data_IF_015423804952
#
_entry.id   IF_015423804952
#
_cell.length_a   1.000
_cell.length_b   1.000
_cell.length_c   1.000
_cell.angle_alpha   90.00
_cell.angle_beta   90.00
_cell.angle_gamma   90.00
#
_symmetry.space_group_name_H-M   'P 1'
#
loop_
_entity.id
_entity.type
_entity.pdbx_description
1 polymer ?
#
# COMPACT_ATOMS: atom_id res chain seq x y z
N UNK A 1 -24.56 -17.43 5.73
CA UNK A 1 -25.29 -15.85 6.39
C UNK A 1 -26.22 -14.99 6.08
N UNK A 2 -25.92 -15.09 4.72
CA UNK A 2 -26.22 -13.67 4.23
C UNK A 2 -27.79 -13.97 3.86
N UNK A 3 -27.92 -14.90 3.17
CA UNK A 3 -30.05 -14.78 3.27
C UNK A 3 -30.50 -14.62 4.14
N UNK A 4 -29.94 -15.40 5.50
CA UNK A 4 -30.71 -15.16 6.66
C UNK A 4 -30.87 -13.65 7.35
N UNK A 5 -30.18 -13.16 7.01
CA UNK A 5 -30.09 -11.30 7.43
C UNK A 5 -30.50 -10.50 7.12
N UNK A 6 -30.92 -11.09 5.47
CA UNK A 6 -32.11 -10.11 4.47
C UNK A 6 -33.41 -10.79 4.53
N UNK A 7 -33.33 -12.22 5.10
CA UNK A 7 -34.95 -12.79 5.24
C UNK A 7 -34.89 -12.06 6.37
N UNK A 8 -34.41 -11.97 7.73
CA UNK A 8 -35.02 -11.74 8.72
C UNK A 8 -35.16 -9.76 8.97
N UNK A 9 -34.59 -9.12 7.89
CA UNK A 9 -34.70 -7.35 8.08
C UNK A 9 -35.50 -6.91 7.18
N UNK A 10 -36.34 -8.57 6.15
CA UNK A 10 -37.41 -8.35 5.13
C UNK A 10 -38.85 -8.89 6.31
N UNK A 11 -38.65 -9.75 6.72
CA UNK A 11 -39.59 -10.26 7.83
C UNK A 11 -40.18 -9.41 8.50
N UNK A 12 -38.76 -8.54 9.64
CA UNK A 12 -39.00 -7.76 10.70
C UNK A 12 -40.03 -6.15 9.46
N UNK A 13 -39.94 -5.41 9.04
CA UNK A 13 -40.51 -4.74 8.08
C UNK A 13 -42.14 -4.73 7.53
N UNK A 14 -42.13 -6.90 7.08
CA UNK A 14 -43.30 -7.47 6.77
C UNK A 14 -44.24 -7.01 8.15
N UNK A 15 -43.86 -7.23 9.19
CA UNK A 15 -44.71 -7.53 10.36
C UNK A 15 -44.90 -6.19 10.90
N UNK A 16 -44.07 -5.19 10.47
CA UNK A 16 -44.24 -3.81 11.15
C UNK A 16 -45.10 -2.90 10.00
N UNK A 17 -45.05 -3.40 8.78
CA UNK A 17 -46.14 -2.64 7.96
C UNK A 17 -47.48 -3.22 7.83
N UNK A 18 -47.46 -4.92 8.39
CA UNK A 18 -48.73 -5.38 8.67
C UNK A 18 -49.36 -4.99 10.22
N UNK A 19 -48.52 -4.70 11.01
CA UNK A 19 -49.08 -4.18 11.96
C UNK A 19 -49.42 -2.65 11.99
N UNK A 20 -48.93 -1.84 11.05
CA UNK A 20 -49.59 -0.10 10.50
C UNK A 20 -50.82 -0.31 9.98
N UNK A 21 -50.68 -1.25 9.12
CA UNK A 21 -51.83 -1.53 7.97
C UNK A 21 -53.43 -1.77 8.56
N UNK A 22 -53.15 -2.86 10.05
CA UNK A 22 -54.04 -3.51 10.69
C UNK A 22 -54.40 -2.36 11.74
N UNK A 23 -53.77 -1.32 12.65
CA UNK A 23 -54.01 -0.12 13.06
C UNK A 23 -54.53 0.84 12.23
N UNK A 24 -54.65 1.12 10.81
CA UNK A 24 -54.84 2.11 9.98
C UNK A 24 -56.82 1.41 9.75
N UNK A 25 -56.60 0.57 9.36
CA UNK A 25 -58.02 -0.31 9.05
C UNK A 25 -58.92 0.13 10.15
N UNK A 26 -58.48 -0.12 11.95
CA UNK A 26 -59.32 -0.20 12.62
C UNK A 26 -59.51 1.35 13.03
N UNK A 27 -58.56 2.33 12.92
CA UNK A 27 -58.78 3.50 12.70
C UNK A 27 -59.89 3.99 11.76
N UNK A 28 -59.63 4.06 10.97
CA UNK A 28 -60.94 4.38 10.11
C UNK A 28 -62.29 3.82 10.35
N UNK A 29 -62.32 2.47 10.67
CA UNK A 29 -63.72 1.73 11.07
C UNK A 29 -64.36 2.11 11.85
N UNK A 30 -63.59 2.11 13.08
CA UNK A 30 -63.94 2.25 14.42
C UNK A 30 -63.59 3.46 15.49
N UNK A 31 -63.22 5.07 15.02
CA UNK A 31 -63.24 5.70 15.60
C UNK A 31 -63.33 6.14 17.06
N UNK A 32 -64.84 5.87 17.54
CA UNK A 32 -65.41 5.94 18.47
C UNK A 32 -65.03 5.05 19.61
N UNK A 33 -64.56 4.08 19.25
CA UNK A 33 -64.33 2.65 20.32
C UNK A 33 -62.39 2.50 20.45
N UNK A 34 -61.86 3.47 19.71
CA UNK A 34 -60.65 3.62 19.59
C UNK A 34 -60.06 4.51 21.16
N UNK A 35 -61.09 5.59 20.94
CA UNK A 35 -60.91 6.85 22.09
C UNK A 35 -60.45 5.79 23.66
N UNK A 36 -61.79 5.05 23.47
CA UNK A 36 -62.03 3.73 24.57
C UNK A 36 -61.38 2.86 25.13
N UNK A 37 -60.50 2.69 23.88
CA UNK A 37 -59.15 1.64 24.00
C UNK A 37 -57.68 1.86 23.87
N UNK A 38 -57.18 2.84 23.85
CA UNK A 38 -56.04 3.38 23.88
C UNK A 38 -54.83 2.69 24.29
N UNK A 39 -55.53 2.19 25.81
CA UNK A 39 -54.42 1.34 26.17
C UNK A 39 -53.83 0.18 25.53
N UNK A 40 -55.00 -1.21 25.27
CA UNK A 40 -55.17 -2.06 24.30
C UNK A 40 -53.97 -1.99 23.25
N UNK A 41 -54.37 -0.38 21.97
CA UNK A 41 -53.62 -0.55 21.01
C UNK A 41 -52.04 0.10 21.08
N UNK A 42 -51.74 1.05 22.61
CA UNK A 42 -50.37 0.99 22.84
C UNK A 42 -49.90 -0.36 22.76
N UNK A 43 -50.38 -1.05 23.45
CA UNK A 43 -49.99 -2.48 24.18
C UNK A 43 -49.68 -3.02 22.68
N UNK A 44 -50.59 -3.41 21.91
CA UNK A 44 -50.65 -3.54 20.60
C UNK A 44 -49.07 -3.36 19.83
N UNK A 45 -49.64 -1.62 19.98
CA UNK A 45 -47.93 -1.40 18.79
C UNK A 45 -46.66 -1.67 19.79
N UNK A 46 -46.53 -1.90 21.10
CA UNK A 46 -45.57 -2.37 21.59
C UNK A 46 -44.90 -3.40 21.27
N UNK A 47 -45.95 -4.31 21.04
CA UNK A 47 -46.07 -5.77 21.12
C UNK A 47 -45.10 -6.00 19.36
N UNK A 48 -45.66 -5.57 18.28
CA UNK A 48 -45.43 -5.29 17.34
C UNK A 48 -43.82 -5.15 16.97
N UNK A 49 -44.13 -3.93 17.12
CA UNK A 49 -42.18 -3.36 18.05
C UNK A 49 -41.47 -4.56 18.59
N UNK A 50 -41.89 -5.26 19.54
CA UNK A 50 -40.76 -6.09 20.08
C UNK A 50 -40.45 -7.26 19.25
N UNK A 51 -41.54 -7.97 18.51
CA UNK A 51 -41.55 -8.73 17.63
C UNK A 51 -40.63 -8.36 16.51
N UNK A 52 -40.88 -6.76 15.90
CA UNK A 52 -40.01 -6.54 14.72
C UNK A 52 -38.22 -6.41 15.56
N UNK A 53 -37.94 -5.75 16.36
CA UNK A 53 -36.43 -5.64 17.29
C UNK A 53 -36.42 -7.08 17.14
N UNK A 54 -36.93 -8.24 18.37
CA UNK A 54 -36.43 -9.51 18.28
C UNK A 54 -35.56 -9.99 16.75
N UNK A 55 -36.57 -10.20 15.84
CA UNK A 55 -35.49 -10.39 14.68
C UNK A 55 -34.59 -9.43 14.04
N UNK A 56 -34.59 -8.44 14.51
CA UNK A 56 -33.03 -7.65 13.79
C UNK A 56 -32.54 -8.03 15.09
N UNK A 57 -32.51 -8.24 15.93
CA UNK A 57 -31.19 -8.96 17.41
C UNK A 57 -31.62 -10.17 17.22
N UNK A 58 -31.96 -11.41 16.60
CA UNK A 58 -31.61 -12.70 16.79
C UNK A 58 -30.13 -13.36 16.65
N UNK A 59 -29.45 -12.55 15.60
CA UNK A 59 -28.15 -13.26 14.88
C UNK A 59 -27.27 -13.32 16.10
N UNK A 60 -26.66 -14.25 16.67
CA UNK A 60 -25.41 -14.46 17.56
C UNK A 60 -23.91 -14.60 17.52
N UNK A 61 -23.74 -14.17 16.08
CA UNK A 61 -22.30 -14.08 15.61
C UNK A 61 -21.81 -12.86 15.63
N UNK A 62 -22.27 -11.50 15.28
CA UNK A 62 -21.64 -10.72 15.03
C UNK A 62 -22.51 -9.07 15.54
N UNK A 63 -23.11 -9.23 16.33
CA UNK A 63 -24.02 -7.98 17.18
C UNK A 63 -24.96 -7.37 15.86
N UNK A 64 -25.43 -6.15 16.24
CA UNK A 64 -26.42 -5.69 15.72
C UNK A 64 -26.85 -5.66 14.19
N UNK A 65 -27.24 -5.72 13.75
CA UNK A 65 -27.57 -6.32 12.29
C UNK A 65 -27.86 -5.12 11.11
N UNK A 66 -28.19 -4.07 11.76
CA UNK A 66 -28.35 -2.50 11.10
C UNK A 66 -26.68 -2.23 10.44
N UNK A 67 -25.62 -2.51 11.31
CA UNK A 67 -24.56 -2.15 11.19
C UNK A 67 -23.69 -3.35 10.10
N UNK A 68 -23.78 -4.42 10.18
CA UNK A 68 -23.78 -5.16 9.05
C UNK A 68 -23.97 -4.86 7.55
N UNK A 69 -25.40 -4.60 7.61
CA UNK A 69 -26.23 -4.09 6.66
C UNK A 69 -25.48 -2.84 5.95
N UNK A 70 -25.37 -2.01 6.68
CA UNK A 70 -25.00 -0.70 6.26
C UNK A 70 -23.37 -0.90 5.89
N UNK A 71 -22.76 -1.49 6.62
CA UNK A 71 -21.36 -1.38 5.90
C UNK A 71 -21.09 -2.43 4.28
N UNK A 72 -21.84 -3.76 4.49
CA UNK A 72 -22.14 -3.81 3.02
C UNK A 72 -22.72 -3.25 2.07
N UNK A 73 -23.98 -2.23 2.13
CA UNK A 73 -24.64 -1.68 1.59
C UNK A 73 -23.08 -0.74 0.93
N UNK A 74 -22.94 0.43 1.81
CA UNK A 74 -21.74 1.57 1.55
C UNK A 74 -20.22 0.65 0.83
N UNK A 75 -20.01 -0.69 1.08
CA UNK A 75 -19.32 -1.44 0.07
C UNK A 75 -19.53 -1.51 -1.20
N UNK A 76 -20.59 -2.08 -1.37
CA UNK A 76 -21.41 -2.28 -2.36
C UNK A 76 -21.93 -1.10 -3.43
N UNK A 77 -22.04 -0.01 -2.48
CA UNK A 77 -22.51 1.12 -3.30
C UNK A 77 -20.76 1.79 -3.89
N UNK A 78 -19.48 1.58 -3.41
CA UNK A 78 -18.22 2.27 -3.45
C UNK A 78 -18.23 1.18 -4.43
N UNK A 79 -18.13 0.19 -5.22
CA UNK A 79 -17.62 -0.77 -5.82
C UNK A 79 -18.53 -0.54 -7.27
N UNK A 80 -20.27 0.29 -7.32
CA UNK A 80 -20.79 0.50 -8.19
C UNK A 80 -20.38 1.79 -8.69
N UNK A 81 -20.16 2.95 -7.74
CA UNK A 81 -19.60 3.73 -8.51
C UNK A 81 -17.87 3.83 -9.61
N UNK A 82 -17.14 2.88 -8.88
CA UNK A 82 -16.09 2.44 -9.31
C UNK A 82 -16.08 1.61 -10.48
N UNK A 83 -17.03 0.98 -11.17
CA UNK A 83 -17.11 0.41 -12.39
C UNK A 83 -17.01 1.40 -13.67
N UNK A 84 -16.99 2.45 -13.87
CA UNK A 84 -17.21 3.58 -14.96
C UNK A 84 -16.30 3.86 -15.36
N UNK A 85 -15.07 4.17 -14.68
CA UNK A 85 -14.15 5.00 -15.19
C UNK A 85 -12.60 3.10 -15.21
N UNK A 86 -12.12 3.69 -16.32
CA UNK A 86 -10.35 3.41 -16.23
C UNK A 86 -9.86 4.14 -15.37
N UNK A 87 -10.02 2.83 -14.08
CA UNK A 87 -8.87 3.40 -12.90
C UNK A 87 -8.08 2.83 -12.97
N UNK A 88 -7.11 3.66 -13.41
CA UNK A 88 -5.68 3.72 -13.34
C UNK A 88 -5.21 3.14 -11.94
N UNK A 89 -4.75 1.74 -11.84
CA UNK A 89 -4.26 1.40 -10.65
C UNK A 89 -3.43 1.45 -10.71
N UNK A 90 -2.76 2.56 -9.78
CA UNK A 90 -1.40 2.70 -9.37
C UNK A 90 -0.81 2.04 -8.58
N UNK A 91 -0.67 0.36 -8.79
CA UNK A 91 0.02 -0.39 -7.64
C UNK A 91 0.82 0.77 -6.37
N UNK A 92 1.51 1.57 -6.86
CA UNK A 92 2.61 2.28 -5.74
C UNK A 92 1.79 3.84 -5.26
N UNK A 93 1.79 3.90 -4.24
CA UNK A 93 1.47 5.64 -3.56
C UNK A 93 2.32 5.71 -2.78
N UNK A 94 3.19 6.87 -2.41
CA UNK A 94 3.79 7.61 -1.59
C UNK A 94 3.31 7.86 -0.12
N UNK A 95 3.65 7.70 0.57
CA UNK A 95 3.06 7.85 2.53
C UNK A 95 2.86 9.41 1.97
N UNK A 96 1.75 9.72 2.51
CA UNK A 96 1.36 11.18 2.84
C UNK A 96 2.02 11.74 3.79
N UNK A 97 2.37 11.23 5.00
CA UNK A 97 3.23 11.76 6.25
C UNK A 97 4.54 11.56 6.06
N UNK A 98 5.19 11.37 4.50
CA UNK A 98 6.40 11.30 4.58
C UNK A 98 6.71 12.19 3.84
N UNK A 99 7.73 13.21 4.22
CA UNK A 99 8.22 14.83 3.29
C UNK A 99 9.10 14.46 2.51
N UNK A 100 10.28 13.24 2.80
CA UNK A 100 10.94 12.76 1.93
C UNK A 100 10.72 11.96 0.68
N UNK A 101 9.71 11.46 1.01
CA UNK A 101 8.95 10.49 -0.76
C UNK A 101 10.09 9.45 -0.68
N UNK A 102 10.41 8.61 0.48
CA UNK A 102 11.22 7.95 0.02
C UNK A 102 10.66 6.41 0.44
N UNK A 103 9.64 6.56 0.80
CA UNK A 103 8.91 5.17 1.38
C UNK A 103 7.59 5.00 0.28
N UNK A 104 6.97 4.11 -0.23
CA UNK A 104 6.44 3.69 -1.10
C UNK A 104 5.34 2.75 -0.79
N UNK A 105 4.14 2.77 -0.79
CA UNK A 105 3.22 1.48 -0.20
C UNK A 105 2.88 0.96 -1.61
N UNK A 106 2.78 -0.17 -1.28
CA UNK A 106 2.26 -1.46 -2.86
C UNK A 106 0.42 -1.16 -2.12
N UNK A 107 0.03 -0.68 -2.86
CA UNK A 107 -1.65 -0.56 -2.83
C UNK A 107 -2.76 -1.77 -2.46
N UNK A 108 -2.07 -2.89 -3.57
CA UNK A 108 -2.83 -4.67 -4.09
C UNK A 108 -2.43 -4.70 -2.40
N UNK A 109 -0.91 -5.00 -1.91
CA UNK A 109 -0.18 -5.96 -1.00
C UNK A 109 -0.73 -5.27 0.28
N UNK A 110 -0.56 -4.35 0.40
CA UNK A 110 -0.42 -3.44 1.69
C UNK A 110 1.24 -3.34 2.05
N UNK A 111 2.07 -3.51 1.40
CA UNK A 111 3.38 -3.54 1.64
C UNK A 111 4.47 -2.65 1.76
N UNK A 112 5.32 -1.74 2.39
CA UNK A 112 5.50 -0.61 2.26
C UNK A 112 7.49 -0.99 1.64
N UNK A 113 7.87 -0.02 1.14
CA UNK A 113 8.99 -0.59 0.30
C UNK A 113 10.33 1.03 0.23
N UNK A 114 11.27 0.79 0.86
CA UNK A 114 12.22 1.49 0.81
C UNK A 114 13.32 0.87 0.01
N UNK A 115 13.81 1.80 -0.97
CA UNK A 115 14.93 1.37 -1.98
C UNK A 115 15.90 2.35 -2.06
N UNK A 116 17.46 1.54 -2.37
CA UNK A 116 19.06 2.50 -2.18
C UNK A 116 19.08 1.74 -3.25
N UNK A 117 20.08 2.92 -4.36
CA UNK A 117 21.39 2.50 -5.38
C UNK A 117 22.41 2.34 -4.35
N UNK A 118 23.14 1.45 -4.64
CA UNK A 118 24.29 0.93 -4.02
C UNK A 118 25.34 0.62 -4.95
N UNK A 119 26.46 1.30 -4.66
CA UNK A 119 28.24 0.49 -5.21
C UNK A 119 28.53 -0.31 -4.88
N UNK A 120 28.42 -1.57 -5.47
CA UNK A 120 29.42 -2.74 -4.89
C UNK A 120 31.06 -2.47 -4.76
N UNK A 121 31.67 -3.39 -4.24
CA UNK A 121 33.22 -3.42 -3.80
C UNK A 121 33.39 -4.68 -5.28
N UNK A 122 34.04 -3.99 -5.96
CA UNK A 122 34.45 -4.99 -7.07
C UNK A 122 36.24 -4.64 -6.86
N UNK A 123 36.80 -6.22 -6.25
CA UNK A 123 38.16 -5.97 -6.32
C UNK A 123 38.41 -7.37 -7.40
N UNK A 124 38.93 -6.65 -8.25
CA UNK A 124 39.75 -7.35 -9.37
C UNK A 124 40.69 -8.68 -8.91
N UNK A 125 41.16 -8.43 -7.68
CA UNK A 125 42.16 -9.10 -6.31
C UNK A 125 41.33 -9.64 -5.69
N UNK A 126 40.34 -10.04 -5.38
CA UNK A 126 39.91 -9.97 -3.79
C UNK A 126 40.97 -11.28 -3.28
N UNK A 127 41.62 -11.21 -2.13
CA UNK A 127 42.26 -12.12 -1.36
C UNK A 127 41.32 -13.21 -0.84
N UNK A 128 40.81 -14.17 -0.84
CA UNK A 128 40.16 -15.01 -0.09
C UNK A 128 39.56 -14.75 1.26
N UNK A 129 40.35 -13.78 1.91
CA UNK A 129 40.08 -13.15 3.15
C UNK A 129 39.06 -12.60 3.28
N UNK A 130 39.12 -11.52 2.30
CA UNK A 130 38.29 -10.37 2.37
C UNK A 130 36.51 -10.36 1.78
N UNK A 131 36.79 -11.78 1.03
CA UNK A 131 35.31 -12.61 0.91
C UNK A 131 34.91 -13.22 1.94
N UNK A 132 35.36 -13.77 2.49
CA UNK A 132 35.19 -14.47 3.96
C UNK A 132 34.47 -13.40 4.53
N UNK A 133 34.86 -12.08 5.15
CA UNK A 133 34.62 -10.79 6.17
C UNK A 133 33.07 -10.76 5.15
N UNK A 134 33.45 -10.09 3.69
CA UNK A 134 32.06 -9.98 2.98
C UNK A 134 30.90 -10.90 3.54
N UNK A 135 31.55 -12.60 3.03
CA UNK A 135 30.32 -13.22 3.38
C UNK A 135 29.69 -13.25 4.56
N UNK A 136 30.75 -13.11 5.81
CA UNK A 136 30.22 -12.88 7.00
C UNK A 136 29.32 -11.71 7.58
N UNK A 137 29.49 -10.44 6.82
CA UNK A 137 28.76 -9.58 6.73
C UNK A 137 27.36 -9.86 6.13
N UNK A 138 26.99 -10.55 4.58
CA UNK A 138 25.86 -10.52 3.92
C UNK A 138 25.37 -11.87 4.83
N UNK A 139 25.49 -12.81 5.54
CA UNK A 139 25.26 -13.89 6.48
C UNK A 139 24.49 -12.80 7.35
N UNK A 140 25.21 -11.65 7.87
CA UNK A 140 24.70 -11.31 9.41
C UNK A 140 23.59 -10.48 9.33
N UNK A 141 23.81 -10.23 7.50
CA UNK A 141 22.64 -9.15 7.08
C UNK A 141 20.94 -10.22 6.28
N UNK A 142 21.18 -11.31 6.48
CA UNK A 142 20.08 -12.06 6.18
C UNK A 142 19.85 -12.57 7.16
N UNK A 143 20.78 -12.87 8.47
CA UNK A 143 20.30 -13.69 9.99
C UNK A 143 18.97 -12.39 10.59
N UNK A 144 19.30 -11.30 10.05
CA UNK A 144 18.92 -9.97 10.77
C UNK A 144 18.05 -9.72 9.88
N UNK A 145 17.55 -10.19 8.72
CA UNK A 145 16.26 -9.88 8.17
C UNK A 145 15.21 -10.90 8.43
N UNK A 146 13.88 -10.20 9.84
CA UNK A 146 13.03 -11.22 9.81
C UNK A 146 12.17 -12.13 8.96
N UNK A 147 11.52 -13.01 9.10
CA UNK A 147 10.82 -13.52 7.81
C UNK A 147 9.50 -12.84 7.49
N UNK A 148 9.15 -11.55 8.19
CA UNK A 148 7.94 -10.56 7.47
C UNK A 148 8.88 -9.53 6.30
N UNK A 149 9.95 -9.42 6.55
CA UNK A 149 10.91 -8.62 5.46
C UNK A 149 11.86 -9.39 4.13
N UNK A 150 11.25 -8.91 2.91
CA UNK A 150 12.02 -9.13 1.31
C UNK A 150 12.53 -8.28 1.47
N UNK A 151 13.83 -8.91 1.08
CA UNK A 151 15.05 -8.02 0.16
C UNK A 151 15.18 -8.45 -1.71
N UNK A 152 15.34 -7.34 -2.37
CA UNK A 152 15.48 -7.57 -3.72
C UNK A 152 16.41 -7.23 -3.85
N UNK A 153 16.92 -7.55 -4.86
CA UNK A 153 18.41 -7.05 -5.12
C UNK A 153 18.25 -6.55 -7.39
N UNK A 154 18.21 -5.48 -7.38
CA UNK A 154 18.08 -5.27 -8.85
C UNK A 154 19.55 -4.78 -9.47
N UNK A 155 20.49 -6.15 -10.35
CA UNK A 155 21.19 -5.70 -10.80
C UNK A 155 21.10 -5.67 -12.50
N UNK A 156 21.15 -4.17 -12.82
CA UNK A 156 20.89 -3.30 -14.12
C UNK A 156 22.56 -2.89 -14.69
N UNK A 157 22.66 -3.63 -15.86
CA UNK A 157 23.76 -3.08 -17.08
C UNK A 157 23.38 -1.64 -17.84
N UNK A 158 23.53 -0.69 -17.31
CA UNK A 158 23.18 0.57 -18.40
C UNK A 158 24.39 1.21 -19.18
N UNK A 159 23.87 1.68 -20.40
CA UNK A 159 25.08 2.34 -21.38
C UNK A 159 25.07 3.62 -20.55
N UNK A 160 26.41 4.12 -20.14
CA UNK A 160 26.65 5.30 -19.95
C UNK A 160 26.73 6.10 -20.40
N UNK A 161 25.65 7.34 -20.49
CA UNK A 161 25.71 8.52 -21.40
C UNK A 161 26.77 9.32 -20.92
N UNK A 162 27.46 10.00 -21.73
CA UNK A 162 28.47 10.45 -20.92
C UNK A 162 28.15 11.94 -21.26
N UNK A 163 28.40 12.80 -20.42
CA UNK A 163 28.09 14.29 -20.23
C UNK A 163 29.58 14.83 -20.09
N UNK A 164 29.33 16.22 -21.30
CA UNK A 164 30.34 17.08 -21.14
C UNK A 164 30.06 17.99 -19.80
N UNK A 165 31.49 18.02 -19.05
CA UNK A 165 31.84 18.30 -18.27
C UNK A 165 31.68 20.46 -18.42
N UNK A 166 31.39 20.93 -17.31
CA UNK A 166 31.01 21.91 -17.58
C UNK A 166 32.28 23.00 -16.81
N UNK A 167 32.97 23.17 -18.02
CA UNK A 167 34.08 24.58 -17.49
C UNK A 167 33.97 26.00 -17.25
N UNK A 168 34.49 26.28 -16.37
CA UNK A 168 35.00 28.01 -15.71
C UNK A 168 34.78 29.00 -17.06
N UNK A 169 33.90 29.96 -16.87
CA UNK A 169 33.82 30.78 -17.65
C UNK A 169 35.26 31.55 -18.34
N UNK A 170 36.27 31.13 -17.87
CA UNK A 170 37.35 31.59 -18.55
C UNK A 170 38.52 30.79 -18.82
N UNK A 171 37.64 29.24 -19.04
CA UNK A 171 38.60 28.05 -19.84
C UNK A 171 39.10 28.43 -20.95
N UNK A 172 40.62 27.75 -21.29
CA UNK A 172 41.11 28.51 -22.08
C UNK A 172 41.29 27.21 -23.40
N UNK A 173 41.15 27.74 -24.52
CA UNK A 173 41.43 27.19 -25.68
C UNK A 173 41.72 25.54 -25.66
N UNK A 174 42.81 25.16 -24.94
CA UNK A 174 43.68 23.98 -24.56
C UNK A 174 42.68 22.94 -23.59
N UNK A 175 41.90 24.13 -22.95
CA UNK A 175 41.12 22.68 -21.86
C UNK A 175 39.35 22.68 -22.37
N UNK A 176 39.22 23.58 -23.66
CA UNK A 176 38.36 23.02 -24.38
C UNK A 176 38.46 21.81 -25.29
N UNK A 177 39.55 22.05 -25.84
CA UNK A 177 40.17 20.64 -26.49
C UNK A 177 40.66 19.41 -25.92
N UNK A 178 40.98 19.70 -24.79
CA UNK A 178 40.94 18.15 -23.84
C UNK A 178 39.69 17.87 -23.70
N UNK A 179 38.85 18.60 -22.94
CA UNK A 179 37.31 18.41 -22.56
C UNK A 179 36.85 17.45 -23.71
N UNK A 180 36.66 18.43 -24.69
CA UNK A 180 36.04 17.32 -26.16
C UNK A 180 36.63 16.24 -26.53
N UNK A 181 37.74 16.48 -26.45
CA UNK A 181 38.63 15.01 -26.81
C UNK A 181 37.66 13.85 -25.79
N UNK A 182 38.23 14.27 -24.58
CA UNK A 182 37.57 13.28 -23.44
C UNK A 182 36.08 12.27 -23.77
N UNK A 183 35.62 13.45 -23.82
CA UNK A 183 33.50 13.19 -24.57
C UNK A 183 33.94 12.55 -25.50
N UNK A 184 34.65 12.98 -26.44
CA UNK A 184 34.51 12.02 -27.61
C UNK A 184 34.74 10.61 -27.14
N UNK A 185 36.10 10.43 -27.02
CA UNK A 185 36.45 9.12 -26.29
C UNK A 185 35.82 8.41 -25.45
N UNK A 186 35.08 9.15 -24.35
CA UNK A 186 33.87 8.55 -23.75
C UNK A 186 32.50 7.89 -24.48
N UNK A 187 32.32 8.83 -25.42
CA UNK A 187 31.43 8.48 -26.32
C UNK A 187 31.20 7.73 -27.19
N UNK A 188 32.42 7.23 -28.18
CA UNK A 188 32.93 6.48 -28.96
C UNK A 188 32.85 5.33 -28.12
N UNK A 189 33.49 4.93 -26.67
CA UNK A 189 33.34 3.39 -26.59
C UNK A 189 32.01 3.09 -26.38
N UNK A 190 31.81 2.03 -27.22
CA UNK A 190 30.60 0.75 -26.79
C UNK A 190 30.73 0.11 -25.93
N UNK A 191 31.56 -0.52 -25.28
CA UNK A 191 31.83 -0.85 -23.69
C UNK A 191 31.87 0.02 -22.64
N UNK A 192 31.70 1.31 -22.99
CA UNK A 192 30.71 2.38 -21.38
C UNK A 192 29.69 1.37 -21.18
N UNK A 193 29.73 1.12 -19.96
CA UNK A 193 28.59 0.40 -19.27
C UNK A 193 28.95 0.59 -18.12
N UNK A 194 28.09 1.06 -17.13
CA UNK A 194 28.54 0.84 -15.40
C UNK A 194 26.97 -0.22 -14.97
N UNK A 195 27.46 -0.90 -14.48
CA UNK A 195 26.90 -1.96 -13.56
C UNK A 195 26.01 -0.81 -12.15
N UNK A 196 24.58 -0.65 -12.36
CA UNK A 196 24.00 0.02 -11.09
C UNK A 196 23.02 -1.09 -10.33
N UNK A 197 23.90 -1.12 -8.82
CA UNK A 197 22.80 -2.35 -8.12
C UNK A 197 22.04 -1.53 -7.53
N UNK A 198 20.92 -1.93 -7.66
CA UNK A 198 19.55 -1.48 -6.97
C UNK A 198 19.23 -2.27 -5.70
N UNK A 199 19.19 -2.12 -4.32
CA UNK A 199 18.41 -2.80 -3.06
C UNK A 199 17.55 -2.24 -2.85
N UNK A 200 16.01 -3.40 -2.40
CA UNK A 200 15.37 -2.39 -2.04
C UNK A 200 14.52 -3.50 -0.70
N UNK A 201 14.05 -2.89 -0.02
CA UNK A 201 13.43 -3.50 1.35
C UNK A 201 11.95 -3.48 1.65
N UNK A 202 11.74 -4.52 1.50
CA UNK A 202 9.74 -4.55 1.48
C UNK A 202 9.13 -4.79 2.85
N UNK A 203 8.24 -3.98 3.91
CA UNK A 203 7.80 -4.85 5.26
C UNK A 203 6.39 -4.43 4.87
N UNK A 204 5.75 -5.57 5.95
CA UNK A 204 3.98 -5.08 5.80
C UNK A 204 3.69 -4.02 6.84
N UNK A 205 4.72 -3.54 7.94
CA UNK A 205 4.74 -1.99 8.44
C UNK A 205 5.54 -1.38 8.62
N UNK A 206 4.98 -0.28 8.24
CA UNK A 206 5.83 0.96 8.40
C UNK A 206 7.31 1.29 9.56
N UNK A 207 6.89 0.27 10.63
CA UNK A 207 7.44 0.71 11.97
C UNK A 207 8.76 -0.35 11.95
N UNK A 208 8.82 -1.43 10.93
CA UNK A 208 9.30 -2.31 10.87
C UNK A 208 10.43 -2.30 9.31
N UNK A 209 9.80 -1.56 8.79
CA UNK A 209 10.44 -1.14 7.44
C UNK A 209 11.40 -0.25 7.63
N UNK A 210 11.27 0.69 8.68
CA UNK A 210 12.23 1.72 9.29
C UNK A 210 13.39 1.32 9.82
N UNK A 211 12.56 0.28 11.14
CA UNK A 211 13.98 -0.78 12.04
C UNK A 211 14.83 -1.25 10.97
N UNK A 212 14.74 -1.80 9.69
CA UNK A 212 15.39 -2.69 8.75
C UNK A 212 16.12 -1.78 8.27
N UNK A 213 15.09 -0.65 7.90
CA UNK A 213 16.22 0.34 6.86
C UNK A 213 17.23 0.86 7.67
N UNK A 214 17.17 1.03 9.53
CA UNK A 214 18.44 1.61 9.64
C UNK A 214 19.42 0.51 10.00
N UNK A 215 19.13 -1.22 10.41
CA UNK A 215 19.96 -2.00 10.65
C UNK A 215 20.46 -2.24 9.08
N UNK A 216 19.68 -1.96 7.50
CA UNK A 216 20.16 -1.96 6.70
C UNK A 216 21.84 -1.24 6.19
N UNK A 217 21.57 0.01 6.64
CA UNK A 217 22.08 1.38 6.44
C UNK A 217 23.45 1.04 7.33
N UNK A 218 23.53 0.28 8.42
CA UNK A 218 24.45 0.36 8.96
C UNK A 218 25.60 -0.76 8.77
N UNK A 219 25.10 -1.74 8.13
CA UNK A 219 25.66 -2.73 7.36
C UNK A 219 26.22 -1.88 6.39
N UNK A 220 25.78 -1.41 5.67
CA UNK A 220 26.32 -0.70 4.49
C UNK A 220 27.57 0.35 4.93
N UNK A 221 27.64 0.67 5.90
CA UNK A 221 28.73 1.76 6.87
C UNK A 221 29.52 0.28 7.31
N UNK A 222 29.43 -0.62 7.83
CA UNK A 222 30.55 -1.61 8.01
C UNK A 222 31.14 -2.22 6.70
N UNK A 223 30.96 -1.49 5.77
CA UNK A 223 31.76 -1.65 4.42
C UNK A 223 31.30 -3.08 3.83
N UNK A 224 29.77 -3.44 3.96
CA UNK A 224 29.31 -4.25 3.04
C UNK A 224 29.25 -3.87 1.62
N UNK A 225 28.98 -1.99 1.17
CA UNK A 225 29.33 -1.70 -0.16
C UNK A 225 30.53 -0.50 0.45
N UNK A 226 30.69 -0.14 -0.93
CA UNK A 226 31.71 1.26 -1.35
C UNK A 226 30.62 2.66 -0.81
N UNK A 227 30.12 2.14 -1.51
CA UNK A 227 28.38 3.79 -1.32
C UNK A 227 27.23 3.02 -1.32
N UNK A 228 26.37 3.96 -0.56
CA UNK A 228 24.89 3.84 -0.86
C UNK A 228 24.14 5.09 -1.29
N UNK A 229 22.98 5.51 -1.97
CA UNK A 229 22.32 6.52 -1.82
C UNK A 229 21.30 6.23 -1.86
N UNK A 230 20.13 6.66 -0.95
CA UNK A 230 18.62 6.63 -1.03
C UNK A 230 17.57 6.70 -2.31
N UNK A 231 17.27 6.61 -2.52
CA UNK A 231 16.17 6.67 -3.49
C UNK A 231 15.10 7.45 -2.64
N UNK A 232 14.74 8.51 -3.82
CA UNK A 232 13.76 9.18 -3.54
C UNK A 232 12.44 9.70 -4.52
N UNK A 233 11.51 10.25 -4.47
CA UNK A 233 10.19 10.57 -5.42
C UNK A 233 10.42 9.58 -6.36
N UNK A 234 10.74 10.30 -7.76
CA UNK A 234 10.31 10.18 -9.24
C UNK A 234 11.88 8.90 -9.53
N UNK A 235 13.07 9.27 -8.37
CA UNK A 235 14.17 7.93 -8.67
C UNK A 235 13.41 6.80 -8.27
N UNK A 236 12.33 6.72 -6.83
CA UNK A 236 12.12 5.31 -6.41
C UNK A 236 10.95 5.22 -7.57
N UNK A 237 10.42 5.34 -7.72
CA UNK A 237 9.12 5.04 -8.87
C UNK A 237 9.89 4.33 -10.08
N UNK A 238 10.60 5.39 -10.44
CA UNK A 238 11.11 4.70 -11.86
C UNK A 238 11.79 3.07 -11.45
N UNK A 239 12.62 3.21 -10.44
CA UNK A 239 13.27 1.87 -10.06
C UNK A 239 11.99 0.77 -9.75
N UNK A 240 11.49 1.18 -8.66
CA UNK A 240 10.30 0.21 -8.48
C UNK A 240 9.56 -0.23 -10.02
N UNK A 241 8.66 0.52 -10.91
CA UNK A 241 8.08 0.46 -11.76
C UNK A 241 9.61 -0.40 -12.70
N UNK A 242 10.63 -0.64 -13.13
CA UNK A 242 11.23 -1.57 -14.01
C UNK A 242 11.44 -2.74 -13.30
N UNK A 243 10.91 -3.23 -12.05
CA UNK A 243 11.20 -4.52 -11.48
C UNK A 243 9.94 -5.15 -11.51
N UNK A 244 8.66 -3.88 -11.33
CA UNK A 244 7.11 -4.53 -11.10
C UNK A 244 6.72 -4.55 -12.89
N UNK A 245 7.44 -4.11 -13.99
CA UNK A 245 6.52 -3.70 -15.53
C UNK A 245 7.90 -3.57 -16.34
#
# INVERSE_FOLDING_TARGET
>A
MLISTWASTIIAFTILMAGAVLILILATNHLPIILQNIVPLILLGVGIFGIALQFLLINPSEGFQIIVSYKYLKHKFDSFVDSRGYKKVRPFTFIPENPEKDIIKMVDKNVYIAGYSVVGVYSPTSFTSDLKEYAKLDATLLTNIERDTTIITDISINKVIPEKLELPDNATQAMLIARNLRYQKSSSNLNNKNIKTNIYVSSPSLEVLQKRRARLEMQFRQGLVLGYQQLHKNDLKKAIKSIYF
#
